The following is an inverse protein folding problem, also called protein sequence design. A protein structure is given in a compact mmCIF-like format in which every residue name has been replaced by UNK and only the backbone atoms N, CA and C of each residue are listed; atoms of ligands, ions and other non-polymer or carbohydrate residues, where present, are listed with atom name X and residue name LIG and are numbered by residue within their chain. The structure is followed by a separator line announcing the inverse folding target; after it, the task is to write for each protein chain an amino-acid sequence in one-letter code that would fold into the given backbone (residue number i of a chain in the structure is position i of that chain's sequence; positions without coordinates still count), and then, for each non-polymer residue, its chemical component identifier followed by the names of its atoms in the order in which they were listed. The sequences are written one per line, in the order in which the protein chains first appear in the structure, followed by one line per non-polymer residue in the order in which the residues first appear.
data_IF_885842429575
#
_entry.id   IF_885842429575
#
_cell.length_a   1.000
_cell.length_b   1.000
_cell.length_c   1.000
_cell.angle_alpha   90.00
_cell.angle_beta   90.00
_cell.angle_gamma   90.00
#
_symmetry.space_group_name_H-M   'P 1'
#
loop_
_entity.id
_entity.type
_entity.pdbx_description
1 polymer ?
#
# COMPACT_ATOMS: atom_id res chain seq x y z
N UNK A 1 21.89 24.55 -0.81
CA UNK A 1 23.11 24.67 -1.42
C UNK A 1 23.96 23.14 -1.29
N UNK A 2 24.04 22.45 -2.19
CA UNK A 2 23.97 20.85 -1.79
C UNK A 2 25.96 20.92 -2.44
N UNK A 3 26.88 20.25 -1.75
CA UNK A 3 27.80 20.13 -1.48
C UNK A 3 27.71 18.85 -2.93
N UNK A 4 28.31 18.63 -3.84
CA UNK A 4 28.16 17.48 -4.72
C UNK A 4 29.46 16.99 -4.57
N UNK A 5 29.74 15.81 -3.24
CA UNK A 5 30.68 14.84 -3.49
C UNK A 5 30.78 13.39 -4.52
N UNK A 6 31.38 13.37 -5.25
CA UNK A 6 31.26 12.30 -6.54
C UNK A 6 31.55 11.12 -5.99
N UNK A 7 30.17 10.31 -5.60
CA UNK A 7 30.50 8.83 -5.31
C UNK A 7 29.29 8.20 -6.19
N UNK A 8 29.53 7.30 -6.68
CA UNK A 8 28.46 6.75 -7.91
C UNK A 8 27.16 5.98 -6.72
N UNK A 9 25.79 7.43 -7.14
CA UNK A 9 24.33 6.97 -6.13
C UNK A 9 24.11 5.15 -5.78
N UNK A 10 25.05 4.97 -5.16
CA UNK A 10 23.94 3.96 -4.70
C UNK A 10 23.68 4.04 -3.26
N UNK A 11 22.09 4.28 -4.06
CA UNK A 11 21.09 4.04 -2.42
C UNK A 11 21.79 3.27 -1.40
N UNK A 12 21.96 4.06 0.32
CA UNK A 12 22.60 3.90 0.93
C UNK A 12 21.69 2.56 1.75
N UNK A 13 21.98 1.52 1.08
CA UNK A 13 21.32 0.04 1.89
C UNK A 13 22.91 -0.15 3.27
N UNK A 14 22.15 0.61 4.03
CA UNK A 14 22.94 0.67 5.33
C UNK A 14 22.94 -1.27 5.92
N UNK A 15 23.79 -1.38 6.63
CA UNK A 15 24.20 -2.80 6.75
C UNK A 15 24.14 -3.48 7.72
N UNK A 16 23.23 -1.97 8.64
CA UNK A 16 22.89 -2.51 10.26
C UNK A 16 21.35 -2.12 10.21
N UNK A 17 20.38 -1.88 9.19
CA UNK A 17 18.61 -2.15 9.47
C UNK A 17 18.03 -3.17 9.61
N UNK A 18 17.35 -3.83 10.43
CA UNK A 18 16.78 -5.12 10.66
C UNK A 18 15.42 -5.21 8.71
N UNK A 19 14.61 -4.63 8.88
CA UNK A 19 13.47 -4.36 7.82
C UNK A 19 14.10 -3.89 6.47
N UNK A 20 14.90 -3.34 5.85
CA UNK A 20 14.75 -3.12 4.40
C UNK A 20 16.20 -3.77 3.94
N UNK A 21 16.36 -5.07 4.54
CA UNK A 21 18.06 -5.37 4.20
C UNK A 21 17.14 -6.12 2.61
N UNK A 22 16.26 -6.40 2.14
CA UNK A 22 15.75 -6.88 0.98
C UNK A 22 14.59 -5.71 0.32
N UNK A 23 14.65 -5.28 -1.26
CA UNK A 23 13.33 -4.26 -1.38
C UNK A 23 11.85 -4.36 -1.25
N UNK A 24 11.45 -3.95 -0.97
CA UNK A 24 9.68 -4.23 -0.91
C UNK A 24 9.15 -5.01 -1.85
N UNK A 25 9.64 -4.50 -3.41
CA UNK A 25 9.30 -5.67 -4.20
C UNK A 25 9.71 -6.91 -3.60
N UNK A 26 10.88 -7.49 -3.30
CA UNK A 26 11.26 -8.77 -2.99
C UNK A 26 10.70 -9.19 -1.57
N UNK A 27 10.39 -8.59 -1.23
CA UNK A 27 9.34 -9.05 0.30
C UNK A 27 7.80 -9.16 0.09
N UNK A 28 7.08 -8.83 -0.95
CA UNK A 28 5.97 -8.58 -1.47
C UNK A 28 5.82 -9.82 -2.07
N UNK A 29 6.95 -10.29 -3.29
CA UNK A 29 7.33 -11.45 -3.93
C UNK A 29 7.49 -12.48 -3.44
N UNK A 30 8.17 -12.31 -2.37
CA UNK A 30 8.61 -13.22 -1.67
C UNK A 30 7.29 -13.96 -0.77
N UNK A 31 6.57 -13.37 -0.18
CA UNK A 31 4.80 -13.84 0.70
C UNK A 31 4.36 -13.84 -0.24
N UNK A 32 3.65 -13.28 -1.63
CA UNK A 32 2.96 -13.40 -2.31
C UNK A 32 3.51 -14.97 -3.07
N UNK A 33 4.79 -15.50 -3.50
CA UNK A 33 5.56 -16.82 -4.35
C UNK A 33 4.86 -17.92 -3.06
N UNK A 34 5.15 -17.65 -1.19
CA UNK A 34 4.82 -18.79 -0.46
C UNK A 34 3.01 -18.91 -0.31
N UNK A 35 2.34 -17.97 -0.50
CA UNK A 35 0.55 -18.25 -0.70
C UNK A 35 0.51 -19.09 -1.33
N UNK A 36 0.64 -18.51 -2.79
CA UNK A 36 0.26 -18.95 -4.10
C UNK A 36 0.69 -20.67 -4.16
N UNK A 37 1.95 -20.84 -3.55
CA UNK A 37 2.67 -22.39 -3.28
C UNK A 37 1.66 -23.09 -2.02
N UNK A 38 1.29 -22.74 -0.85
CA UNK A 38 0.61 -22.97 -0.48
C UNK A 38 -0.97 -23.29 -0.40
N UNK A 39 -1.38 -22.70 -1.23
CA UNK A 39 -3.01 -22.75 -1.56
C UNK A 39 -3.27 -23.26 -3.04
N UNK A 40 -1.96 -24.05 -3.42
CA UNK A 40 -2.17 -23.89 -5.27
C UNK A 40 -2.72 -25.27 -5.51
N UNK A 41 -3.74 -25.94 -4.57
CA UNK A 41 -4.93 -26.57 -4.65
C UNK A 41 -6.14 -26.41 -4.77
N UNK A 42 -6.42 -24.83 -4.11
CA UNK A 42 -7.41 -24.22 -4.10
C UNK A 42 -7.71 -23.18 -5.52
N UNK A 43 -9.07 -22.96 -5.44
CA UNK A 43 -8.98 -21.54 -6.74
C UNK A 43 -8.63 -20.13 -5.64
N UNK A 44 -7.89 -19.49 -5.65
CA UNK A 44 -7.35 -18.48 -5.35
C UNK A 44 -7.31 -16.73 -6.37
N UNK A 45 -6.88 -15.98 -5.86
CA UNK A 45 -7.10 -14.81 -6.41
C UNK A 45 -6.14 -14.06 -5.74
N UNK A 46 -5.22 -12.77 -6.48
CA UNK A 46 -4.76 -12.16 -5.91
C UNK A 46 -5.64 -10.45 -6.06
N UNK A 47 -5.25 -9.91 -5.17
CA UNK A 47 -6.18 -8.28 -5.09
C UNK A 47 -5.17 -7.27 -4.84
N UNK A 48 -4.98 -6.83 -5.38
CA UNK A 48 -4.19 -5.18 -4.98
C UNK A 48 -4.61 -3.91 -5.05
N UNK A 49 -4.57 -3.09 -4.04
CA UNK A 49 -4.86 -2.08 -3.67
C UNK A 49 -4.05 -0.88 -3.20
N UNK A 50 -4.19 0.07 -3.71
CA UNK A 50 -3.59 1.24 -3.14
C UNK A 50 -4.22 3.03 -3.44
N UNK A 51 -3.90 3.92 -2.73
CA UNK A 51 -4.18 4.85 -2.72
C UNK A 51 -2.85 6.58 -3.38
N UNK A 52 -3.29 7.28 -4.34
CA UNK A 52 -2.18 8.16 -4.40
C UNK A 52 -0.80 7.37 -4.98
N UNK A 53 0.21 7.69 -4.19
CA UNK A 53 1.25 7.01 -4.37
C UNK A 53 1.18 5.59 -4.12
N UNK A 54 0.33 4.91 -2.97
CA UNK A 54 0.39 3.66 -2.86
C UNK A 54 -0.34 2.90 -4.18
N UNK A 55 -1.30 3.68 -4.77
CA UNK A 55 -1.63 3.01 -6.06
C UNK A 55 -0.65 2.89 -6.95
N UNK A 56 0.12 3.93 -7.30
CA UNK A 56 1.38 4.00 -8.20
C UNK A 56 1.83 2.65 -7.86
N UNK A 57 2.49 1.80 -6.99
CA UNK A 57 3.11 1.11 -6.70
C UNK A 57 2.29 -0.14 -6.61
N UNK A 58 1.59 -0.06 -6.41
CA UNK A 58 0.23 -1.28 -6.88
C UNK A 58 0.32 -1.69 -7.79
N UNK A 59 -0.35 -0.68 -8.85
CA UNK A 59 -0.19 -0.76 -10.57
C UNK A 59 1.29 -1.10 -10.87
N UNK A 60 2.41 -1.16 -10.48
CA UNK A 60 3.89 -2.03 -10.58
C UNK A 60 3.65 -3.02 -10.00
N UNK A 61 3.49 -3.72 -8.55
CA UNK A 61 3.34 -4.73 -8.24
C UNK A 61 2.52 -5.67 -9.20
N UNK A 62 0.93 -5.53 -9.26
CA UNK A 62 0.12 -5.85 -9.89
C UNK A 62 0.77 -6.80 -11.67
N UNK A 63 1.47 -5.72 -12.03
CA UNK A 63 1.83 -5.73 -13.36
C UNK A 63 3.22 -7.18 -13.12
N UNK A 64 3.97 -6.33 -12.21
CA UNK A 64 5.35 -7.44 -12.15
C UNK A 64 4.73 -9.25 -11.40
N UNK A 65 4.10 -8.95 -10.93
CA UNK A 65 3.28 -10.34 -10.51
C UNK A 65 2.83 -10.88 -11.60
N UNK A 66 1.86 -10.62 -12.62
CA UNK A 66 1.58 -11.17 -13.73
C UNK A 66 2.52 -11.67 -14.62
N UNK A 67 3.64 -10.50 -15.09
CA UNK A 67 4.37 -10.53 -16.18
C UNK A 67 6.10 -11.62 -16.01
N UNK A 68 5.93 -11.46 -14.52
CA UNK A 68 6.83 -12.55 -14.01
C UNK A 68 6.68 -14.28 -13.45
N UNK A 69 4.91 -14.02 -13.75
CA UNK A 69 4.42 -15.58 -13.11
C UNK A 69 4.68 -15.87 -11.82
N UNK A 70 4.86 -14.94 -11.04
CA UNK A 70 4.54 -14.99 -9.76
C UNK A 70 2.79 -15.39 -8.93
N UNK A 71 1.67 -15.15 -10.21
CA UNK A 71 0.68 -15.43 -9.60
C UNK A 71 0.42 -17.05 -10.33
N UNK A 72 1.31 -17.76 -10.50
CA UNK A 72 1.59 -19.44 -10.69
C UNK A 72 2.39 -20.04 -9.62
N UNK A 73 1.18 -21.06 -9.23
CA UNK A 73 2.49 -22.41 -8.79
C UNK A 73 3.26 -22.78 -9.15
N UNK A 74 4.56 -23.38 -8.45
CA UNK A 74 5.84 -23.97 -9.18
C UNK A 74 5.43 -24.84 -10.32
N UNK A 75 5.10 -26.02 -9.47
CA UNK A 75 4.76 -27.33 -10.13
C UNK A 75 3.27 -27.45 -11.36
N UNK A 76 2.57 -25.85 -11.09
CA UNK A 76 1.43 -26.13 -12.30
C UNK A 76 1.43 -24.87 -13.31
N UNK A 77 2.43 -24.85 -13.85
CA UNK A 77 2.49 -23.15 -14.74
C UNK A 77 1.27 -22.80 -15.39
N UNK A 78 0.41 -24.05 -15.56
CA UNK A 78 -1.11 -23.09 -16.25
C UNK A 78 -1.96 -22.98 -15.51
N UNK A 79 -1.90 -23.26 -14.18
CA UNK A 79 -2.51 -22.61 -12.94
C UNK A 79 -2.30 -20.92 -12.64
N UNK A 80 -2.35 -20.53 -13.49
CA UNK A 80 -2.46 -18.80 -13.05
C UNK A 80 -3.38 -17.89 -12.71
N UNK A 81 -3.21 -17.94 -11.17
CA UNK A 81 -4.12 -17.12 -10.70
C UNK A 81 -5.02 -15.51 -11.29
N UNK A 82 -6.04 -15.07 -11.20
CA UNK A 82 -6.14 -13.61 -11.45
C UNK A 82 -5.42 -12.81 -10.11
N UNK A 83 -5.30 -11.84 -11.20
CA UNK A 83 -4.53 -10.24 -10.56
C UNK A 83 -5.58 -9.39 -10.79
N UNK A 84 -6.07 -8.74 -9.92
CA UNK A 84 -7.29 -7.34 -9.96
C UNK A 84 -6.44 -6.39 -8.83
N UNK A 85 -6.37 -4.96 -9.37
CA UNK A 85 -5.79 -4.00 -8.75
C UNK A 85 -7.12 -2.83 -8.71
N UNK A 86 -7.43 -2.41 -7.29
CA UNK A 86 -8.24 -1.64 -7.36
C UNK A 86 -7.54 -0.05 -6.90
N UNK A 87 -7.35 0.59 -7.68
CA UNK A 87 -6.76 1.90 -7.40
C UNK A 87 -7.74 3.43 -7.40
N UNK A 88 -7.27 3.59 -6.17
CA UNK A 88 -7.83 5.26 -6.11
C UNK A 88 -6.53 6.44 -6.40
N UNK A 89 -7.19 6.98 -6.64
CA UNK A 89 -6.60 9.03 -7.15
C UNK A 89 -5.07 8.22 -7.41
N UNK A 90 -5.03 7.69 -8.57
CA UNK A 90 -3.65 6.72 -9.32
C UNK A 90 -3.07 7.77 -9.63
N UNK A 91 -1.57 8.53 -9.67
CA UNK A 91 -0.97 9.41 -10.89
C UNK A 91 -0.41 7.76 -11.86
N UNK A 92 0.42 8.75 -13.07
CA UNK A 92 0.28 7.50 -14.08
C UNK A 92 1.69 7.20 -13.97
N UNK A 93 1.28 6.20 -14.73
CA UNK A 93 3.02 5.11 -14.31
C UNK A 93 3.54 5.09 -15.59
N UNK A 94 4.59 4.68 -15.94
CA UNK A 94 4.71 4.19 -17.00
C UNK A 94 5.27 5.39 -18.11
N UNK A 95 5.45 4.87 -19.29
CA UNK A 95 5.67 5.51 -20.73
C UNK A 95 4.52 5.16 -21.28
N UNK A 96 4.33 5.57 -22.65
CA UNK A 96 3.21 4.77 -23.82
C UNK A 96 3.31 3.34 -23.69
N UNK A 97 4.61 3.02 -23.53
CA UNK A 97 4.53 1.48 -24.27
C UNK A 97 4.11 0.86 -22.44
N UNK A 98 3.88 1.22 -21.53
CA UNK A 98 3.18 1.11 -19.82
C UNK A 98 1.84 0.88 -20.07
N UNK A 99 0.91 1.57 -21.01
CA UNK A 99 -0.29 2.07 -20.89
C UNK A 99 -0.89 0.89 -20.05
N UNK A 100 -1.57 1.85 -19.00
CA UNK A 100 -2.59 0.83 -18.34
C UNK A 100 -4.20 1.62 -18.02
N UNK A 101 -4.35 2.46 -18.56
CA UNK A 101 -5.90 3.71 -18.67
C UNK A 101 -7.19 3.18 -19.65
N UNK A 102 -7.98 2.53 -19.17
CA UNK A 102 -9.31 2.38 -19.33
C UNK A 102 -10.03 3.95 -19.37
N UNK A 103 -10.94 4.29 -20.58
CA UNK A 103 -11.29 5.70 -21.03
C UNK A 103 -12.80 5.34 -20.66
N UNK A 104 -13.56 6.10 -19.76
CA UNK A 104 -14.81 6.06 -19.66
C UNK A 104 -15.87 5.91 -18.14
N UNK A 105 -15.87 7.07 -17.61
CA UNK A 105 -16.80 6.45 -16.39
C UNK A 105 -17.05 8.37 -15.72
N UNK A 106 -18.49 8.55 -15.42
CA UNK A 106 -19.03 9.44 -14.83
C UNK A 106 -18.94 8.42 -13.36
N UNK A 107 -18.94 9.52 -12.24
CA UNK A 107 -19.00 9.10 -11.05
C UNK A 107 -20.32 8.90 -9.95
N UNK A 108 -20.96 8.03 -9.75
CA UNK A 108 -22.36 7.58 -9.02
C UNK A 108 -21.69 6.48 -7.51
N UNK A 109 -21.90 7.20 -6.63
CA UNK A 109 -21.81 5.96 -5.20
C UNK A 109 -22.88 5.35 -5.04
N UNK A 110 -22.56 4.39 -5.45
CA UNK A 110 -23.49 2.80 -5.25
C UNK A 110 -23.72 2.32 -3.87
N UNK A 111 -22.63 2.95 -2.98
CA UNK A 111 -22.86 2.08 -1.56
C UNK A 111 -22.83 3.38 -0.77
N UNK A 112 -23.50 3.22 0.34
CA UNK A 112 -23.76 4.56 1.53
C UNK A 112 -22.68 4.04 2.16
N UNK A 113 -21.90 5.15 1.99
CA UNK A 113 -20.43 5.11 2.53
C UNK A 113 -20.50 6.60 3.62
N UNK A 114 -20.29 6.77 4.79
CA UNK A 114 -20.41 7.83 5.59
C UNK A 114 -19.70 8.69 5.14
N UNK A 115 -20.23 10.23 4.73
CA UNK A 115 -19.14 11.42 4.07
C UNK A 115 -18.31 12.06 5.40
N UNK A 116 -18.09 11.53 6.44
CA UNK A 116 -17.47 11.88 7.43
C UNK A 116 -16.35 11.44 7.10
N UNK A 117 -15.95 10.18 6.57
CA UNK A 117 -14.42 10.15 6.35
C UNK A 117 -14.01 10.63 5.06
N UNK A 118 -14.63 11.57 4.48
CA UNK A 118 -13.94 12.63 3.95
C UNK A 118 -13.40 13.34 4.44
N UNK A 119 -13.68 14.15 5.70
CA UNK A 119 -12.56 14.88 6.47
C UNK A 119 -12.01 14.37 7.18
N UNK A 120 -11.70 12.42 7.19
CA UNK A 120 -10.99 12.19 8.30
C UNK A 120 -9.34 12.57 8.52
N UNK A 121 -8.41 12.82 6.72
CA UNK A 121 -7.06 14.49 7.11
C UNK A 121 -7.39 15.40 6.52
N UNK A 122 -8.37 15.89 6.11
CA UNK A 122 -9.15 16.84 5.05
C UNK A 122 -9.89 17.51 5.80
N UNK A 123 -10.10 18.61 5.02
CA UNK A 123 -11.26 19.78 5.14
C UNK A 123 -11.83 19.26 3.55
N UNK A 124 -12.65 18.71 3.37
CA UNK A 124 -13.15 18.08 1.95
C UNK A 124 -14.86 18.09 1.84
N UNK A 125 -15.25 18.37 3.02
CA UNK A 125 -17.11 18.89 3.44
C UNK A 125 -17.04 20.06 3.40
N UNK A 126 -18.09 20.65 2.66
CA UNK A 126 -18.61 22.11 3.28
C UNK A 126 -19.16 21.83 4.61
N UNK A 127 -18.72 23.04 4.82
CA UNK A 127 -19.21 23.51 6.78
C UNK A 127 -21.07 23.11 7.15
N UNK A 128 -21.25 23.35 6.31
CA UNK A 128 -22.80 23.19 6.59
C UNK A 128 -23.22 21.33 6.86
N UNK A 129 -21.87 20.80 6.69
CA UNK A 129 -22.67 19.10 7.31
C UNK A 129 -21.86 18.85 8.80
N UNK A 130 -20.99 20.34 9.01
CA UNK A 130 -20.85 20.15 10.65
C UNK A 130 -19.83 19.41 11.11
N UNK A 131 -19.04 18.71 9.83
CA UNK A 131 -17.81 17.41 10.35
C UNK A 131 -16.77 18.25 10.41
N UNK A 132 -15.76 18.22 11.60
CA UNK A 132 -14.98 18.93 11.74
C UNK A 132 -13.50 17.98 10.46
N UNK A 133 -12.98 19.22 10.36
CA UNK A 133 -11.78 19.04 9.47
C UNK A 133 -10.46 17.92 10.41
N UNK A 134 -9.80 17.15 9.67
CA UNK A 134 -8.73 16.50 9.91
C UNK A 134 -9.36 15.82 11.44
N UNK A 135 -10.43 15.17 11.38
CA UNK A 135 -10.69 14.27 12.75
C UNK A 135 -10.09 13.43 13.27
N UNK A 136 -9.71 12.90 12.06
CA UNK A 136 -8.58 11.37 12.58
C UNK A 136 -7.25 12.16 13.36
N UNK A 137 -7.39 11.75 14.62
CA UNK A 137 -6.16 11.76 15.75
C UNK A 137 -6.33 10.44 16.96
N UNK A 138 -5.22 10.03 17.02
CA UNK A 138 -4.99 9.14 18.32
C UNK A 138 -5.79 9.99 19.86
N UNK A 139 -6.67 8.59 20.01
CA UNK A 139 -6.73 9.64 21.76
C UNK A 139 -5.71 9.86 22.26
N UNK A 140 -5.79 10.97 22.74
CA UNK A 140 -4.76 12.04 23.30
C UNK A 140 -3.05 11.64 22.94
N UNK A 141 -3.02 11.95 21.11
CA UNK A 141 -1.96 11.35 20.21
C UNK A 141 -1.18 10.20 20.78
N UNK A 142 -1.79 9.25 21.12
CA UNK A 142 -1.20 7.75 21.70
C UNK A 142 -0.71 7.72 23.10
N UNK A 143 -0.97 8.84 23.60
CA UNK A 143 -0.28 9.27 24.95
C UNK A 143 -0.93 8.69 26.15
N UNK A 144 -0.54 7.58 26.32
CA UNK A 144 -1.10 6.69 27.70
C UNK A 144 -0.49 6.64 29.52
N UNK A 145 -1.94 7.51 29.75
CA UNK A 145 -1.11 7.74 31.87
C UNK A 145 -1.11 6.15 32.04
N UNK A 146 0.09 6.19 33.10
CA UNK A 146 0.48 5.06 33.61
C UNK A 146 -0.14 4.42 34.86
N UNK A 147 -0.25 3.82 35.69
CA UNK A 147 -0.50 3.54 37.03
C UNK A 147 -0.16 4.47 38.26
N UNK A 148 1.92 4.85 37.79
CA UNK A 148 2.20 5.84 38.77
C UNK A 148 2.21 7.33 38.24
N UNK A 149 0.93 7.17 37.35
CA UNK A 149 1.02 8.91 36.92
C UNK A 149 1.52 9.36 35.75
N UNK A 150 2.64 9.11 35.87
CA UNK A 150 3.16 9.26 34.42
C UNK A 150 2.36 8.41 33.18
N UNK A 151 3.13 9.89 32.19
CA UNK A 151 2.35 10.06 30.75
C UNK A 151 3.18 8.74 29.88
N UNK A 152 3.33 7.97 28.80
CA UNK A 152 4.31 7.12 27.93
C UNK A 152 3.34 7.21 26.51
N UNK A 153 3.78 7.78 25.31
CA UNK A 153 3.69 7.42 23.96
C UNK A 153 3.76 6.15 23.46
N UNK A 154 2.32 5.40 23.38
CA UNK A 154 1.94 3.84 23.03
C UNK A 154 1.56 4.02 21.83
N UNK A 155 2.37 4.88 21.28
CA UNK A 155 1.89 4.71 19.54
C UNK A 155 1.93 3.57 18.78
N UNK A 156 2.87 2.30 19.01
CA UNK A 156 3.35 1.44 18.52
C UNK A 156 3.21 0.26 19.32
N UNK A 157 2.59 -0.61 18.63
CA UNK A 157 2.59 -2.40 19.38
C UNK A 157 3.24 -2.77 18.68
N UNK A 158 4.57 -3.80 19.77
CA UNK A 158 5.41 -4.53 19.16
C UNK A 158 4.37 -5.97 18.63
N UNK A 159 5.23 -6.43 17.51
CA UNK A 159 5.01 -7.65 16.68
C UNK A 159 6.08 -8.26 16.56
N UNK A 160 6.18 -9.75 16.97
CA UNK A 160 7.08 -10.31 16.76
C UNK A 160 7.27 -11.19 15.45
N UNK A 161 7.91 -10.87 14.54
CA UNK A 161 8.55 -10.94 13.34
C UNK A 161 9.93 -11.54 13.42
#
# INVERSE_FOLDING_TARGET
MCILDGTPSTLLMTRDQPFNKTSARNQVLTEVRRLVEEYKNEEISITVTGHSLGAAVSTLNAIDLVVNGYNRPRDMPDKACPVTAFLFASPRVGDYKFRTQGSRGGFKLEVNRDIALVNKYLDGLKDEYCVPVSWWCEKHKGMVQQEDGSWKLMDHEDDDF
#
